data_IF_480102901970
#
_entry.id   IF_480102901970
#
_cell.length_a   1.000
_cell.length_b   1.000
_cell.length_c   1.000
_cell.angle_alpha   90.00
_cell.angle_beta   90.00
_cell.angle_gamma   90.00
#
_symmetry.space_group_name_H-M   'P 1'
#
loop_
_entity.id
_entity.type
_entity.pdbx_description
1 polymer ?
#
# COMPACT_ATOMS: atom_id res chain seq x y z
N UNK A 1 -5.97 27.79 -11.60
CA UNK A 1 -5.59 27.50 -10.74
C UNK A 1 -5.82 25.88 -11.26
N UNK A 2 -4.87 24.83 -11.34
CA UNK A 2 -5.30 23.38 -11.37
C UNK A 2 -5.72 22.79 -10.37
N UNK A 3 -7.17 22.98 -9.73
CA UNK A 3 -7.57 22.40 -8.88
C UNK A 3 -7.97 20.83 -9.07
N UNK A 4 -6.99 20.17 -9.48
CA UNK A 4 -7.07 18.87 -9.77
C UNK A 4 -5.84 17.82 -8.99
N UNK A 5 -5.53 19.13 -8.47
CA UNK A 5 -4.11 18.82 -7.42
C UNK A 5 -4.47 18.93 -5.67
N UNK A 6 -5.33 19.69 -5.77
CA UNK A 6 -5.73 19.88 -4.39
C UNK A 6 -5.50 18.74 -3.35
N UNK A 7 -6.60 17.29 -3.74
CA UNK A 7 -6.57 16.36 -2.87
C UNK A 7 -4.75 15.87 -2.78
N UNK A 8 -3.54 16.42 -3.19
CA UNK A 8 -2.38 15.69 -3.09
C UNK A 8 -2.10 16.51 -2.00
N UNK A 9 -2.13 18.33 -1.98
CA UNK A 9 -1.61 19.31 -1.31
C UNK A 9 -2.41 18.82 0.02
N UNK A 10 -3.67 18.35 0.26
CA UNK A 10 -4.20 17.84 1.78
C UNK A 10 -3.76 17.23 2.22
N UNK A 11 -3.30 16.03 1.38
CA UNK A 11 -2.86 14.65 2.38
C UNK A 11 -1.28 14.78 2.41
N UNK A 12 -0.39 15.74 1.18
CA UNK A 12 0.56 16.62 2.59
C UNK A 12 1.04 17.72 3.55
N UNK A 13 -0.18 18.16 3.12
CA UNK A 13 -0.46 19.04 4.60
C UNK A 13 -1.08 18.25 5.77
N UNK A 14 -1.34 16.92 5.87
CA UNK A 14 -1.97 16.57 6.93
C UNK A 14 -0.81 15.28 7.21
N UNK A 15 0.10 14.95 6.42
CA UNK A 15 0.59 14.75 7.01
C UNK A 15 1.98 15.33 7.39
N UNK A 16 2.48 16.43 7.26
CA UNK A 16 3.44 17.24 7.92
C UNK A 16 2.58 17.52 9.30
N UNK A 17 1.11 18.37 8.94
CA UNK A 17 0.27 17.89 10.63
C UNK A 17 0.48 16.44 11.92
N UNK A 18 0.16 15.22 11.14
CA UNK A 18 0.82 13.96 11.82
C UNK A 18 1.80 14.23 12.25
N UNK A 19 3.41 14.27 11.75
CA UNK A 19 4.65 14.82 12.56
C UNK A 19 4.72 15.78 13.75
N UNK A 20 4.02 16.56 13.41
CA UNK A 20 3.85 17.50 14.19
C UNK A 20 3.42 17.18 16.11
N UNK A 21 1.79 16.40 15.70
CA UNK A 21 1.18 16.21 16.60
C UNK A 21 2.29 14.95 16.85
N UNK A 22 2.89 14.17 16.25
CA UNK A 22 3.75 12.95 16.59
C UNK A 22 5.14 13.68 17.63
N UNK A 23 5.64 14.39 16.87
CA UNK A 23 7.09 15.23 18.00
C UNK A 23 6.17 16.16 19.73
N UNK A 24 5.08 16.63 19.11
CA UNK A 24 5.34 18.27 20.12
C UNK A 24 3.79 17.70 20.34
N UNK A 25 3.30 16.88 20.23
CA UNK A 25 1.82 16.49 21.18
C UNK A 25 0.95 14.94 21.37
N UNK A 26 0.52 14.62 20.72
CA UNK A 26 -0.49 13.54 21.51
C UNK A 26 0.05 12.69 20.10
N UNK A 27 1.57 11.83 20.55
CA UNK A 27 2.53 10.87 19.91
C UNK A 27 1.49 9.87 19.45
N UNK A 28 0.27 8.77 19.84
CA UNK A 28 -0.14 8.06 19.30
C UNK A 28 -1.24 8.54 18.48
N UNK A 29 -1.59 9.97 18.66
CA UNK A 29 -2.57 10.48 17.06
C UNK A 29 -1.99 11.01 16.04
N UNK A 30 -0.70 11.26 16.36
CA UNK A 30 -0.16 11.83 15.29
C UNK A 30 0.53 10.66 14.04
N UNK A 31 0.83 9.32 14.92
CA UNK A 31 1.67 8.62 14.38
C UNK A 31 -0.14 7.38 13.48
N UNK A 32 -0.98 7.72 14.09
CA UNK A 32 -2.23 6.75 13.70
C UNK A 32 -2.54 7.92 12.26
N UNK A 33 -2.46 9.36 12.19
CA UNK A 33 -2.81 10.02 11.28
C UNK A 33 -1.93 9.99 9.99
N UNK A 34 -0.54 9.89 10.67
CA UNK A 34 0.72 9.45 9.27
C UNK A 34 -0.25 8.62 8.45
N UNK A 35 -0.33 7.10 9.21
CA UNK A 35 -0.33 6.03 8.53
C UNK A 35 -2.05 6.23 7.64
N UNK A 36 -3.07 6.90 8.44
CA UNK A 36 -3.91 6.75 7.42
C UNK A 36 -3.97 8.01 6.88
N UNK A 37 -3.09 8.51 6.71
CA UNK A 37 -2.84 9.65 5.25
C UNK A 37 -2.52 8.84 4.86
N UNK A 38 -1.09 8.24 4.53
CA UNK A 38 -0.63 7.17 3.42
C UNK A 38 -1.17 6.41 3.22
N UNK A 39 -1.99 5.61 4.20
CA UNK A 39 -3.48 4.64 3.41
C UNK A 39 -4.18 5.33 2.23
N UNK A 40 -4.69 6.55 2.54
CA UNK A 40 -5.77 6.97 1.96
C UNK A 40 -5.13 7.93 0.46
N UNK A 41 -3.64 7.88 0.79
CA UNK A 41 -3.19 8.09 -0.56
C UNK A 41 -3.17 6.95 -1.23
N UNK A 42 -2.52 6.23 -1.07
CA UNK A 42 -2.50 4.71 -1.74
C UNK A 42 -4.24 4.41 -2.08
N UNK A 43 -4.88 4.51 -1.56
CA UNK A 43 -6.53 4.28 -1.81
C UNK A 43 -6.97 5.11 -3.03
N UNK A 44 -7.12 6.45 -2.75
CA UNK A 44 -6.80 7.40 -3.83
C UNK A 44 -6.31 7.67 -4.99
N UNK A 45 -4.90 7.42 -5.52
CA UNK A 45 -4.27 7.03 -5.99
C UNK A 45 -3.79 5.74 -6.50
N UNK A 46 -3.95 4.92 -5.99
CA UNK A 46 -3.48 3.26 -6.42
C UNK A 46 -4.75 2.80 -7.28
N UNK A 47 -6.31 3.15 -6.40
CA UNK A 47 -7.42 2.76 -7.33
C UNK A 47 -8.24 3.62 -8.45
N UNK A 48 -7.28 4.24 -8.84
CA UNK A 48 -7.45 5.06 -10.03
C UNK A 48 -6.23 4.68 -10.86
N UNK A 49 -4.92 4.22 -10.84
CA UNK A 49 -3.69 4.36 -11.35
C UNK A 49 -3.58 2.31 -11.92
N UNK A 50 -4.02 1.88 -10.74
CA UNK A 50 -3.66 0.33 -10.77
C UNK A 50 -4.86 -0.53 -12.07
N UNK A 51 -5.88 0.01 -12.19
CA UNK A 51 -6.73 -0.53 -13.03
C UNK A 51 -6.84 0.15 -13.89
N UNK A 52 -6.12 1.05 -14.19
CA UNK A 52 -5.60 2.02 -15.67
C UNK A 52 -4.92 1.66 -16.74
N UNK A 53 -3.34 0.89 -14.97
CA UNK A 53 -2.36 -0.14 -15.60
C UNK A 53 -2.56 -1.01 -16.42
N UNK A 54 -3.65 -1.94 -15.81
CA UNK A 54 -4.42 -3.08 -15.92
C UNK A 54 -4.94 -3.34 -17.44
N UNK A 55 -5.61 -1.97 -17.48
CA UNK A 55 -6.44 -1.78 -18.60
C UNK A 55 -5.48 -1.64 -20.11
N UNK A 56 -4.61 -1.13 -19.40
CA UNK A 56 -3.49 -0.45 -21.09
C UNK A 56 -2.79 -1.49 -21.48
N UNK A 57 -2.26 -2.23 -20.20
CA UNK A 57 -1.56 -3.46 -20.99
C UNK A 57 -2.46 -4.40 -21.26
N UNK A 58 -3.41 -4.97 -21.18
CA UNK A 58 -4.83 -6.06 -21.39
C UNK A 58 -5.42 -5.29 -22.64
N UNK A 59 -5.58 -4.37 -23.17
CA UNK A 59 -5.65 -3.61 -24.50
C UNK A 59 -4.98 -3.93 -24.91
N UNK A 60 -3.30 -3.96 -24.91
CA UNK A 60 -2.16 -4.51 -25.84
C UNK A 60 -1.98 -5.66 -26.27
N UNK A 61 -2.81 -6.36 -25.10
CA UNK A 61 -2.84 -7.87 -25.35
C UNK A 61 -3.83 -8.43 -25.81
N UNK A 62 -4.99 -7.55 -26.33
CA UNK A 62 -6.34 -8.14 -27.10
C UNK A 62 -7.17 -8.57 -26.27
N UNK A 63 -7.27 -8.67 -24.63
CA UNK A 63 -8.28 -9.14 -23.68
C UNK A 63 -9.23 -8.63 -23.56
N UNK A 64 -10.13 -9.72 -23.71
CA UNK A 64 -12.03 -9.64 -24.41
C UNK A 64 -12.54 -8.88 -22.60
N UNK A 65 -12.20 -8.74 -21.89
CA UNK A 65 -12.37 -8.65 -20.54
C UNK A 65 -11.68 -7.73 -20.05
N UNK A 66 -11.52 -6.51 -19.46
CA UNK A 66 -11.43 -5.13 -19.37
C UNK A 66 -11.59 -5.13 -17.75
N UNK A 67 -10.72 -4.21 -16.53
CA UNK A 67 -11.02 -3.32 -15.43
C UNK A 67 -12.42 -3.18 -15.53
N UNK A 68 -13.22 -3.42 -14.80
CA UNK A 68 -14.15 -2.17 -14.34
C UNK A 68 -14.16 -0.46 -13.83
N UNK A 69 -14.63 0.20 -14.78
CA UNK A 69 -14.06 1.73 -14.70
C UNK A 69 -14.53 2.14 -14.00
N UNK A 70 -13.45 3.65 -13.14
CA UNK A 70 -13.78 4.23 -11.73
C UNK A 70 -15.29 4.86 -11.71
N UNK A 71 -16.17 4.31 -10.96
CA UNK A 71 -17.46 5.03 -10.54
C UNK A 71 -17.88 5.25 -9.07
N UNK A 72 -19.43 4.73 -8.86
CA UNK A 72 -19.92 5.43 -7.79
C UNK A 72 -19.51 4.62 -6.75
N UNK A 73 -19.41 3.37 -6.89
CA UNK A 73 -18.95 2.41 -6.02
C UNK A 73 -17.57 2.87 -5.80
N UNK A 74 -17.21 2.97 -6.31
CA UNK A 74 -15.43 3.18 -5.79
C UNK A 74 -15.25 4.33 -5.33
N UNK A 75 -16.31 5.43 -5.53
CA UNK A 75 -16.11 6.42 -4.30
C UNK A 75 -16.91 6.19 -3.01
N UNK A 76 -18.11 5.02 -3.22
CA UNK A 76 -18.59 5.07 -1.96
C UNK A 76 -17.41 4.52 -0.81
N UNK A 77 -16.58 3.63 -1.20
CA UNK A 77 -15.58 2.79 -0.89
C UNK A 77 -14.52 3.78 -0.43
N UNK A 78 -13.93 4.63 -0.73
CA UNK A 78 -13.42 5.72 -1.36
C UNK A 78 -13.94 6.38 0.29
N UNK A 79 -14.55 6.73 0.38
CA UNK A 79 -15.74 7.43 1.67
C UNK A 79 -15.54 6.89 3.26
N UNK A 80 -16.15 5.56 3.00
CA UNK A 80 -15.81 4.03 3.83
C UNK A 80 -14.29 4.39 4.37
N UNK A 81 -13.72 4.10 3.54
CA UNK A 81 -12.48 4.11 4.20
C UNK A 81 -11.67 5.61 4.47
N UNK A 82 -12.34 6.75 4.32
CA UNK A 82 -11.82 7.82 4.97
C UNK A 82 -12.34 7.75 6.64
N UNK A 83 -13.84 7.69 6.47
CA UNK A 83 -14.78 7.43 7.95
C UNK A 83 -13.95 6.19 8.71
N UNK A 84 -13.84 5.00 8.49
CA UNK A 84 -12.62 4.43 8.76
C UNK A 84 -11.85 5.14 9.50
N UNK A 85 -10.91 4.99 8.50
CA UNK A 85 -9.57 5.63 9.09
C UNK A 85 -9.48 7.06 9.82
N UNK A 86 -10.72 8.01 9.59
CA UNK A 86 -10.78 9.48 10.62
C UNK A 86 -11.26 8.61 11.96
N UNK A 87 -11.96 7.51 11.81
CA UNK A 87 -12.48 7.16 13.29
C UNK A 87 -11.42 6.39 13.86
N UNK A 88 -11.17 6.13 12.87
CA UNK A 88 -9.38 4.90 13.72
C UNK A 88 -8.71 5.94 14.75
N UNK A 89 -8.55 6.95 14.13
CA UNK A 89 -7.46 8.03 14.49
C UNK A 89 -7.61 8.84 15.85
N UNK A 90 -8.70 8.91 16.14
CA UNK A 90 -9.70 9.67 17.25
C UNK A 90 -10.04 8.43 18.40
N UNK A 91 -10.97 7.24 17.91
CA UNK A 91 -11.51 5.93 18.50
C UNK A 91 -10.72 4.97 18.36
N UNK A 92 -9.48 4.57 18.24
CA UNK A 92 -9.10 2.92 17.79
C UNK A 92 -9.61 1.85 18.26
N UNK A 93 -11.01 1.72 19.37
CA UNK A 93 -10.61 0.34 19.73
C UNK A 93 -12.43 0.52 20.17
N UNK A 94 -13.17 -0.59 20.22
CA UNK A 94 -14.50 -1.08 20.46
C UNK A 94 -15.47 -1.56 19.35
N UNK A 95 -16.49 -1.53 19.54
CA UNK A 95 -17.46 -2.18 18.67
C UNK A 95 -16.97 -1.40 17.52
N UNK A 96 -17.68 0.10 17.91
CA UNK A 96 -17.82 0.86 16.41
C UNK A 96 -16.80 1.37 15.36
N UNK A 97 -15.44 0.87 15.90
CA UNK A 97 -14.26 1.17 14.96
C UNK A 97 -14.17 -0.49 14.47
N UNK A 98 -14.12 -1.44 15.05
CA UNK A 98 -14.02 -2.54 14.38
C UNK A 98 -14.80 -3.20 13.62
N UNK A 99 -16.42 -2.44 13.45
CA UNK A 99 -17.59 -2.92 12.86
C UNK A 99 -16.79 -2.33 11.22
N UNK A 100 -17.05 -0.50 11.30
CA UNK A 100 -16.48 0.40 10.22
C UNK A 100 -15.45 0.18 9.70
N UNK A 101 -14.15 -0.67 10.14
CA UNK A 101 -12.97 -1.46 9.77
C UNK A 101 -13.20 -2.63 8.85
N UNK A 102 -13.90 -3.60 9.10
CA UNK A 102 -14.01 -4.44 8.80
C UNK A 102 -14.97 -4.23 7.50
N UNK A 103 -16.41 -3.35 7.44
CA UNK A 103 -16.71 -3.00 6.35
C UNK A 103 -15.74 -2.28 5.41
N UNK A 104 -14.47 -1.53 5.28
CA UNK A 104 -13.82 -0.80 4.95
C UNK A 104 -12.55 -2.15 4.10
N UNK A 105 -12.41 -3.09 5.17
CA UNK A 105 -11.75 -3.95 4.07
C UNK A 105 -12.39 -4.78 3.29
N UNK A 106 -13.51 -5.18 3.16
CA UNK A 106 -14.35 -5.64 2.45
C UNK A 106 -15.02 -5.11 1.37
N UNK A 107 -15.34 -4.08 1.74
CA UNK A 107 -15.35 -2.70 0.46
C UNK A 107 -14.12 -2.89 -0.37
N UNK A 108 -12.53 -2.31 0.19
CA UNK A 108 -11.18 -2.13 -0.65
C UNK A 108 -11.24 -3.76 -1.62
N UNK A 109 -11.46 -5.15 -0.83
CA UNK A 109 -11.45 -6.40 -1.13
C UNK A 109 -12.44 -6.12 -2.37
N UNK A 110 -13.37 -5.92 -2.76
CA UNK A 110 -14.09 -6.03 -3.73
C UNK A 110 -13.90 -4.86 -4.62
N UNK A 111 -13.59 -4.10 -3.82
CA UNK A 111 -13.16 -3.06 -5.40
C UNK A 111 -11.81 -3.38 -5.99
N UNK A 112 -10.69 -4.37 -5.18
CA UNK A 112 -9.36 -4.77 -5.84
C UNK A 112 -9.95 -6.09 -6.61
N UNK A 113 -10.91 -6.99 -6.80
CA UNK A 113 -11.40 -7.93 -7.52
C UNK A 113 -11.96 -7.23 -8.65
N UNK A 114 -12.54 -6.28 -8.49
CA UNK A 114 -13.24 -5.54 -10.26
C UNK A 114 -11.56 -5.23 -10.58
N UNK A 115 -10.57 -5.24 -10.48
CA UNK A 115 -9.48 -4.82 -11.29
C UNK A 115 -8.58 -5.89 -11.83
N UNK A 116 -8.97 -7.01 -11.69
CA UNK A 116 -8.42 -8.31 -12.91
C UNK A 116 -7.17 -8.60 -12.36
N UNK A 117 -6.72 -8.21 -11.00
CA UNK A 117 -5.09 -8.64 -11.01
C UNK A 117 -4.79 -9.70 -11.18
N UNK A 118 -5.17 -10.79 -11.23
CA UNK A 118 -4.98 -12.48 -11.16
C UNK A 118 -4.67 -12.54 -13.39
N UNK A 119 -5.64 -11.46 -13.93
CA UNK A 119 -4.71 -11.30 -15.58
C UNK A 119 -3.49 -11.14 -15.77
N UNK A 120 -2.26 -10.37 -14.76
CA UNK A 120 -1.31 -10.10 -14.86
C UNK A 120 -0.29 -10.64 -14.47
N UNK A 121 -0.83 -11.92 -14.19
CA UNK A 121 0.47 -12.73 -13.65
C UNK A 121 1.70 -12.34 -14.31
N UNK A 122 1.56 -12.55 -15.76
CA UNK A 122 2.49 -12.59 -16.60
C UNK A 122 3.70 -11.52 -16.51
N UNK A 123 2.98 -10.33 -16.00
CA UNK A 123 4.08 -8.65 -15.75
C UNK A 123 3.67 -8.62 -14.12
N UNK A 124 5.14 -9.07 -13.90
CA UNK A 124 5.52 -8.87 -12.39
C UNK A 124 5.43 -7.39 -11.55
N UNK A 125 5.82 -5.98 -12.87
CA UNK A 125 5.94 -4.94 -12.36
C UNK A 125 4.18 -4.49 -12.36
N UNK A 126 3.64 -5.16 -13.01
CA UNK A 126 2.59 -4.69 -12.55
C UNK A 126 0.89 -5.40 -11.88
N UNK A 127 1.84 -6.92 -11.77
CA UNK A 127 1.15 -7.65 -10.70
C UNK A 127 1.34 -7.23 -9.19
N UNK A 128 2.75 -6.18 -8.57
CA UNK A 128 3.07 -6.38 -7.69
C UNK A 128 2.05 -4.83 -7.13
N UNK A 129 1.54 -4.22 -7.99
CA UNK A 129 0.79 -3.24 -7.73
C UNK A 129 -0.34 -3.48 -6.98
N UNK A 130 -0.72 -5.07 -7.27
CA UNK A 130 -2.13 -5.52 -6.83
C UNK A 130 -2.06 -6.38 -5.22
N UNK A 131 -0.97 -6.63 -5.69
CA UNK A 131 0.25 -7.49 -3.89
C UNK A 131 -0.24 -6.45 -3.04
N UNK A 132 0.49 -5.27 -3.27
CA UNK A 132 0.87 -4.27 -2.45
C UNK A 132 -0.36 -3.35 -2.02
N UNK A 133 -1.66 -3.52 -2.93
CA UNK A 133 -3.31 -2.95 -2.49
C UNK A 133 -3.77 -4.27 -1.44
N UNK A 134 -3.52 -5.36 -1.58
CA UNK A 134 -3.60 -5.91 -0.85
C UNK A 134 -3.46 -6.08 0.70
N UNK A 135 -2.39 -5.70 1.28
CA UNK A 135 -2.20 -5.02 2.49
C UNK A 135 -2.93 -3.90 2.72
N UNK A 136 -3.75 -3.32 2.08
CA UNK A 136 -4.56 -2.08 2.30
C UNK A 136 -5.95 -2.84 3.49
N UNK A 137 -6.83 -3.51 2.46
CA UNK A 137 -7.80 -4.23 3.46
C UNK A 137 -7.45 -5.43 3.92
N UNK A 138 -5.96 -5.98 4.10
CA UNK A 138 -5.54 -6.91 5.15
C UNK A 138 -5.35 -6.27 6.43
N UNK A 139 -4.63 -4.99 6.28
CA UNK A 139 -4.07 -3.82 7.60
C UNK A 139 -5.60 -3.46 8.24
N UNK A 140 -6.64 -3.42 7.04
CA UNK A 140 -8.46 -2.66 7.73
C UNK A 140 -8.43 -3.50 9.16
N UNK A 141 -8.52 -4.86 8.11
CA UNK A 141 -8.62 -6.20 9.07
C UNK A 141 -8.48 -6.43 10.04
N UNK A 142 -7.25 -6.59 9.99
CA UNK A 142 -6.48 -6.46 11.55
C UNK A 142 -6.32 -5.13 12.36
N UNK A 143 -6.89 -3.90 11.96
CA UNK A 143 -7.26 -3.05 12.65
C UNK A 143 -8.40 -3.36 13.33
N UNK A 144 -9.56 -3.77 12.63
CA UNK A 144 -11.13 -4.25 13.48
C UNK A 144 -10.72 -5.57 14.22
N UNK A 145 -9.64 -6.45 13.79
CA UNK A 145 -9.70 -7.44 14.49
C UNK A 145 -8.97 -6.94 15.86
N UNK A 146 -8.08 -6.18 15.59
CA UNK A 146 -7.02 -5.53 17.16
C UNK A 146 -8.21 -4.00 18.01
N UNK A 147 -9.06 -3.72 17.49
CA UNK A 147 -9.88 -2.90 17.94
C UNK A 147 -11.03 -3.78 19.20
N UNK A 148 -11.39 -5.26 18.89
CA UNK A 148 -12.09 -6.22 19.81
C UNK A 148 -11.17 -7.27 20.21
N UNK A 149 -10.62 -7.74 20.10
CA UNK A 149 -9.75 -8.50 20.19
C UNK A 149 -8.31 -8.26 20.46
N UNK A 150 -7.41 -7.31 20.94
CA UNK A 150 -6.32 -6.89 21.41
C UNK A 150 -5.33 -8.44 21.80
N UNK A 151 -5.84 -9.05 22.13
CA UNK A 151 -5.42 -10.46 22.70
C UNK A 151 -4.98 -10.93 22.09
N UNK A 152 -5.49 -11.02 20.72
CA UNK A 152 -5.24 -11.90 19.52
C UNK A 152 -4.87 -11.14 17.92
N UNK A 153 -4.89 -9.64 18.06
CA UNK A 153 -3.87 -9.35 17.17
C UNK A 153 -3.57 -7.57 17.99
N UNK A 154 -2.42 -7.78 17.66
CA UNK A 154 -1.80 -6.51 18.60
C UNK A 154 -1.62 -5.41 17.30
N UNK A 155 -2.45 -4.34 17.97
CA UNK A 155 -2.86 -2.76 16.88
C UNK A 155 -1.53 -2.92 15.86
N UNK A 156 -0.35 -2.88 16.51
CA UNK A 156 1.29 -2.89 16.01
C UNK A 156 1.18 -4.12 14.95
N UNK A 157 0.94 -5.32 14.82
CA UNK A 157 0.58 -6.20 13.81
C UNK A 157 -0.18 -5.18 12.29
N UNK A 158 -1.24 -4.94 12.80
CA UNK A 158 -1.83 -4.30 11.97
C UNK A 158 -1.16 -2.91 11.18
N UNK A 159 -0.43 -2.03 12.07
CA UNK A 159 0.49 -1.49 11.67
C UNK A 159 1.35 -1.60 10.99
N UNK A 160 2.25 -2.65 11.16
CA UNK A 160 3.02 -3.34 9.92
C UNK A 160 2.37 -3.93 8.70
N UNK A 161 1.12 -4.12 9.22
CA UNK A 161 0.90 -4.44 7.44
C UNK A 161 0.24 -3.37 6.90
N UNK A 162 -0.23 -1.77 6.97
CA UNK A 162 0.07 -0.97 6.48
C UNK A 162 0.91 -0.27 5.98
N UNK A 163 1.70 -0.42 7.06
CA UNK A 163 3.80 0.60 7.09
C UNK A 163 4.43 -0.33 6.00
N UNK A 164 5.06 -1.61 6.29
CA UNK A 164 5.65 -1.97 5.44
C UNK A 164 4.92 -3.11 4.33
N UNK A 165 3.86 -3.36 4.46
CA UNK A 165 3.15 -4.25 3.53
C UNK A 165 2.64 -3.13 2.67
N UNK A 166 1.65 -2.22 2.79
CA UNK A 166 0.94 -1.51 2.03
C UNK A 166 2.05 0.03 1.33
N UNK A 167 2.26 0.56 2.61
CA UNK A 167 3.26 1.54 2.43
C UNK A 167 4.50 1.37 1.69
N UNK A 168 5.38 0.58 2.06
CA UNK A 168 6.76 0.21 1.65
C UNK A 168 6.71 -0.61 0.01
N UNK A 169 6.16 -1.35 -0.02
CA UNK A 169 5.41 -2.52 -1.08
C UNK A 169 4.79 -1.12 -2.38
N UNK A 170 3.89 -0.58 -1.65
CA UNK A 170 3.48 0.15 -2.85
C UNK A 170 4.41 1.15 -3.17
N UNK A 171 4.86 1.95 -2.34
CA UNK A 171 6.33 3.05 -2.67
C UNK A 171 6.88 2.61 -3.69
N UNK A 172 7.76 1.13 -3.27
CA UNK A 172 8.52 0.21 -4.48
C UNK A 172 7.95 -0.09 -5.69
N UNK A 173 7.05 -0.29 -5.74
CA UNK A 173 6.01 -0.77 -7.05
C UNK A 173 6.04 0.93 -8.06
N UNK A 174 5.71 1.81 -7.20
CA UNK A 174 5.93 3.12 -8.08
C UNK A 174 6.99 3.80 -8.07
N UNK A 175 7.85 3.55 -7.75
CA UNK A 175 8.86 4.12 -7.92
C UNK A 175 9.56 3.45 -9.09
N UNK A 176 9.30 2.00 -8.86
CA UNK A 176 10.38 1.22 -9.82
C UNK A 176 9.42 1.72 -11.60
N UNK A 177 8.06 1.61 -11.56
CA UNK A 177 7.41 1.77 -12.60
C UNK A 177 7.91 3.39 -13.22
N UNK A 178 7.84 4.28 -12.21
CA UNK A 178 8.24 5.66 -12.85
C UNK A 178 9.38 5.95 -13.04
N UNK A 179 10.72 5.05 -12.27
CA UNK A 179 11.95 5.60 -12.75
C UNK A 179 12.09 4.89 -14.26
N UNK A 180 11.02 3.45 -14.86
CA UNK A 180 11.41 3.03 -15.75
C UNK A 180 10.92 3.85 -16.53
N UNK A 181 9.65 4.47 -16.61
CA UNK A 181 9.16 5.54 -17.52
C UNK A 181 9.33 6.58 -17.69
N UNK A 182 10.29 7.15 -17.02
CA UNK A 182 10.70 8.11 -17.11
C UNK A 182 12.42 8.23 -17.76
N UNK A 183 12.95 6.91 -17.64
CA UNK A 183 13.81 6.60 -17.97
C UNK A 183 13.73 6.16 -19.78
N UNK A 184 12.64 6.14 -20.35
CA UNK A 184 12.40 5.57 -21.13
C UNK A 184 12.71 4.21 -21.54
N UNK A 185 12.44 3.10 -20.79
CA UNK A 185 12.87 1.53 -20.55
C UNK A 185 11.71 1.07 -20.71
N UNK A 186 11.90 -0.39 -21.35
CA UNK A 186 10.28 -0.93 -21.02
C UNK A 186 9.80 -0.77 -19.73
N UNK A 187 8.52 -0.80 -19.35
CA UNK A 187 7.85 -0.83 -18.32
C UNK A 187 7.60 -2.90 -18.04
N UNK A 188 8.91 -3.35 -17.75
CA UNK A 188 8.56 -4.68 -17.28
C UNK A 188 9.43 -4.96 -16.31
N UNK A 189 9.41 -5.82 -15.34
CA UNK A 189 10.19 -5.97 -14.07
C UNK A 189 11.18 -7.44 -14.65
N UNK A 190 12.72 -6.80 -14.51
CA UNK A 190 13.57 -7.73 -14.46
C UNK A 190 13.48 -8.94 -13.66
N UNK A 191 14.74 -10.21 -13.47
CA UNK A 191 14.60 -10.46 -12.21
C UNK A 191 14.78 -10.52 -11.06
N UNK A 192 15.96 -9.15 -11.10
CA UNK A 192 16.29 -8.50 -9.89
C UNK A 192 15.30 -7.59 -9.51
N UNK A 193 14.68 -7.14 -10.27
CA UNK A 193 13.38 -6.27 -9.27
C UNK A 193 12.13 -7.22 -9.11
N UNK A 194 11.83 -8.10 -9.73
CA UNK A 194 11.11 -9.24 -8.87
C UNK A 194 11.37 -9.84 -7.91
N UNK A 195 12.67 -10.16 -7.39
CA UNK A 195 13.48 -10.70 -6.35
C UNK A 195 13.01 -9.44 -5.47
N UNK A 196 13.35 -8.02 -5.32
CA UNK A 196 13.33 -6.63 -4.76
C UNK A 196 11.77 -6.75 -4.14
N UNK A 197 10.54 -7.30 -5.14
CA UNK A 197 9.32 -7.18 -4.70
C UNK A 197 9.12 -8.51 -3.57
N UNK A 198 9.60 -9.50 -3.82
CA UNK A 198 9.25 -10.74 -3.43
C UNK A 198 10.02 -10.66 -2.10
N UNK A 199 11.70 -9.98 -2.03
CA UNK A 199 11.87 -9.82 -0.83
C UNK A 199 10.97 -8.65 0.14
N UNK A 200 10.54 -7.83 -0.06
CA UNK A 200 9.50 -6.62 0.53
C UNK A 200 8.38 -7.18 1.13
N UNK A 201 7.90 -7.56 -0.09
CA UNK A 201 6.36 -8.92 0.18
C UNK A 201 6.79 -9.43 1.54
N UNK A 202 8.20 -10.63 1.84
CA UNK A 202 8.00 -11.43 2.89
C UNK A 202 8.44 -10.75 3.81
N UNK A 203 9.37 -9.90 3.77
CA UNK A 203 9.41 -8.49 5.11
C UNK A 203 8.30 -8.35 6.01
N UNK A 204 7.26 -7.99 4.86
CA UNK A 204 5.89 -7.65 5.53
C UNK A 204 5.69 -8.42 6.00
N UNK A 205 5.31 -9.67 5.77
CA UNK A 205 4.59 -11.22 5.99
C UNK A 205 5.19 -11.73 7.22
N UNK A 206 6.62 -11.86 7.15
CA UNK A 206 7.80 -12.28 8.30
C UNK A 206 6.97 -11.33 9.49
N UNK A 207 7.05 -10.19 9.88
CA UNK A 207 7.07 -9.18 10.76
C UNK A 207 5.79 -9.01 11.24
N UNK A 208 4.69 -9.02 10.40
CA UNK A 208 3.13 -8.95 10.83
C UNK A 208 3.30 -10.54 11.65
N UNK A 209 3.98 -11.40 10.98
CA UNK A 209 3.45 -13.06 11.81
C UNK A 209 4.08 -13.01 13.07
N UNK A 210 5.73 -12.15 12.94
CA UNK A 210 6.36 -12.45 14.54
C UNK A 210 5.33 -12.43 15.70
N UNK A 211 4.43 -11.60 15.40
CA UNK A 211 3.70 -11.62 17.00
C UNK A 211 2.50 -12.39 17.06
N UNK A 212 2.76 -13.79 16.69
CA UNK A 212 1.94 -14.95 16.41
C UNK A 212 2.79 -15.89 16.87
N UNK A 213 3.82 -15.67 16.98
CA UNK A 213 4.53 -16.97 17.03
C UNK A 213 5.47 -16.81 18.89
N UNK A 214 5.63 -18.08 19.68
CA UNK A 214 6.32 -17.85 21.10
C UNK A 214 7.99 -17.55 21.03
N UNK A 215 8.25 -17.31 19.94
CA UNK A 215 9.73 -16.99 19.41
C UNK A 215 10.18 -16.34 18.13
N UNK A 216 9.61 -14.82 18.20
CA UNK A 216 9.44 -14.13 17.16
C UNK A 216 10.63 -14.31 16.61
N UNK A 217 12.32 -13.51 17.13
CA UNK A 217 13.47 -13.52 16.89
C UNK A 217 13.93 -13.72 15.45
N UNK A 218 13.44 -14.94 15.11
CA UNK A 218 14.06 -15.46 13.92
C UNK A 218 13.05 -14.97 12.59
N UNK A 219 11.76 -14.43 12.59
CA UNK A 219 10.86 -14.08 12.06
C UNK A 219 11.41 -12.05 11.90
N UNK A 220 11.61 -11.88 13.15
CA UNK A 220 12.34 -10.80 13.20
C UNK A 220 13.72 -10.23 12.30
N UNK A 221 14.48 -11.00 12.45
CA UNK A 221 16.08 -10.80 11.74
C UNK A 221 15.31 -11.50 10.35
N UNK A 222 14.75 -12.51 9.64
CA UNK A 222 14.29 -12.49 8.00
C UNK A 222 13.48 -11.10 8.09
N UNK A 223 12.76 -10.81 8.86
CA UNK A 223 12.31 -9.34 8.01
C UNK A 223 13.02 -8.42 7.98
N UNK A 224 13.66 -7.91 8.29
CA UNK A 224 15.26 -7.03 8.63
C UNK A 224 16.04 -7.24 7.81
N UNK A 225 16.35 -8.71 7.45
CA UNK A 225 17.08 -9.16 6.22
C UNK A 225 16.64 -9.08 5.05
N UNK A 226 15.83 -9.46 4.96
CA UNK A 226 14.55 -9.26 3.62
C UNK A 226 14.18 -7.56 3.10
N UNK A 227 13.90 -6.96 4.05
CA UNK A 227 13.67 -5.64 4.05
C UNK A 227 15.11 -4.65 3.23
N UNK A 228 15.76 -5.09 3.98
CA UNK A 228 17.37 -4.45 3.91
C UNK A 228 17.71 -4.82 2.15
N UNK A 229 17.93 -6.32 1.94
CA UNK A 229 18.59 -6.74 0.94
C UNK A 229 17.25 -6.22 -0.06
N UNK A 230 15.78 -6.04 -0.13
CA UNK A 230 14.85 -5.74 -1.21
C UNK A 230 15.38 -4.14 -1.67
N UNK A 231 15.78 -3.37 -0.55
CA UNK A 231 15.39 -2.09 -0.95
C UNK A 231 17.34 -1.77 -1.98
N UNK A 232 18.12 -2.74 -1.04
CA UNK A 232 19.07 -2.65 -1.67
C UNK A 232 19.16 -2.98 -3.05
N UNK A 233 18.93 -4.41 -3.63
CA UNK A 233 18.51 -4.99 -4.76
C UNK A 233 17.88 -3.67 -5.42
N UNK A 234 16.94 -2.87 -4.73
CA UNK A 234 16.09 -1.68 -5.86
C UNK A 234 17.39 -0.57 -5.86
N UNK A 235 17.96 -0.34 -4.62
CA UNK A 235 18.97 0.98 -4.50
C UNK A 235 20.26 0.69 -6.23
N UNK A 236 20.86 -0.70 -6.31
CA UNK A 236 21.72 -1.30 -7.11
C UNK A 236 21.23 -1.24 -8.62
N UNK A 237 20.01 -1.39 -8.80
CA UNK A 237 19.43 -1.46 -9.79
C UNK A 237 18.93 -0.07 -10.50
N UNK A 238 18.31 0.82 -9.77
CA UNK A 238 17.69 2.03 -10.40
C UNK A 238 18.87 3.33 -10.01
N UNK A 239 19.42 3.56 -9.01
CA UNK A 239 20.42 4.22 -8.75
C UNK A 239 21.52 4.63 -10.17
N UNK A 240 21.35 3.59 -11.04
CA UNK A 240 22.21 3.69 -12.23
C UNK A 240 21.38 4.49 -13.29
N UNK A 241 20.06 3.62 -13.14
CA UNK A 241 19.34 4.32 -14.49
C UNK A 241 18.75 5.20 -14.34
N UNK A 242 18.93 5.90 -13.04
CA UNK A 242 18.31 7.09 -13.18
C UNK A 242 19.15 8.80 -12.55
N UNK A 243 20.52 7.91 -13.06
CA UNK A 243 21.62 8.79 -12.63
C UNK A 243 22.23 9.13 -14.07
N UNK A 244 21.69 8.54 -14.97
CA UNK A 244 22.65 8.58 -16.54
C UNK A 244 21.40 9.84 -16.99
N UNK A 245 22.56 10.79 -17.61
CA UNK A 245 21.77 11.81 -18.27
C UNK A 245 20.95 11.52 -19.41
N UNK A 246 19.76 11.21 -19.41
CA UNK A 246 19.48 10.93 -21.05
C UNK A 246 19.30 12.34 -21.82
N UNK A 247 20.16 11.54 -22.93
CA UNK A 247 20.56 12.53 -24.16
C UNK A 247 18.94 12.55 -24.74
N UNK A 248 18.37 13.86 -24.89
CA UNK A 248 16.94 13.73 -25.19
C UNK A 248 17.16 14.56 -27.04
#
# INVERSE_FOLDING_TARGET
>A
GNRRNLPVCLLVTTLAVAQILFLLGPAEVGLRLGFATAAMMILLIGGRIIPSFTTNWLKKRGAAALPAPFGRGDKVVLALSLAALALWVVWPAGLPAAVVLAGAAAANLWRLARWRGAATMAEPLLLVLHIAYVWLPLGFALLALAALAPALVLPQQALHALGAGGIGLMTLAVMTRAGLGHSGRALTADRATTLAFALIFLSAAARVAADWTADPMLLLHLAAAAWTGGFLLFLLRFVPILAKRQER
#
